data_IF_575302166777
#
_entry.id   IF_575302166777
#
_cell.length_a   1.000
_cell.length_b   1.000
_cell.length_c   1.000
_cell.angle_alpha   90.00
_cell.angle_beta   90.00
_cell.angle_gamma   90.00
#
_symmetry.space_group_name_H-M   'P 1'
#
loop_
_entity.id
_entity.type
_entity.pdbx_description
1 polymer ?
#
# COMPACT_ATOMS: atom_id res chain seq x y z
N UNK A 1 -39.54 10.79 40.18
CA UNK A 1 -38.63 10.48 40.15
C UNK A 1 -37.83 9.75 39.42
N UNK A 2 -38.08 9.78 37.99
CA UNK A 2 -36.89 8.56 37.09
C UNK A 2 -35.63 9.44 36.47
N UNK A 3 -34.86 8.74 37.59
CA UNK A 3 -33.56 8.71 36.99
C UNK A 3 -32.95 8.60 36.17
N UNK A 4 -32.55 9.21 34.98
CA UNK A 4 -32.57 9.30 33.53
C UNK A 4 -30.47 8.22 33.75
N UNK A 5 -30.00 7.02 33.49
CA UNK A 5 -28.72 6.62 33.68
C UNK A 5 -28.05 6.99 32.20
N UNK A 6 -27.43 7.93 31.69
CA UNK A 6 -26.27 8.08 30.99
C UNK A 6 -25.79 7.59 30.75
N UNK A 7 -25.47 6.17 29.54
CA UNK A 7 -24.20 5.28 29.50
C UNK A 7 -23.44 6.08 28.86
N UNK A 8 -22.40 6.23 29.02
CA UNK A 8 -21.12 6.50 28.43
C UNK A 8 -20.60 5.56 27.89
N UNK A 9 -21.22 5.88 26.23
CA UNK A 9 -20.01 5.09 24.99
C UNK A 9 -18.82 5.47 25.01
N UNK A 10 -17.93 4.80 25.40
CA UNK A 10 -16.16 4.91 25.63
C UNK A 10 -16.09 4.59 23.99
N UNK A 11 -15.87 5.79 22.89
CA UNK A 11 -15.21 5.84 21.80
C UNK A 11 -13.96 5.28 21.78
N UNK A 12 -13.82 3.49 21.63
CA UNK A 12 -12.54 3.36 21.84
C UNK A 12 -11.81 3.98 20.23
N UNK A 13 -10.14 4.70 19.92
CA UNK A 13 -9.78 5.23 19.22
C UNK A 13 -8.71 4.54 18.58
N UNK A 14 -8.89 5.05 17.04
CA UNK A 14 -8.81 3.96 16.19
C UNK A 14 -6.85 3.77 15.91
N UNK A 15 -6.15 3.90 17.08
CA UNK A 15 -4.78 2.84 17.83
C UNK A 15 -4.22 2.04 17.49
N UNK A 16 -5.37 1.35 17.19
CA UNK A 16 -5.20 -0.49 17.27
C UNK A 16 -4.59 -0.97 15.67
N UNK A 17 -4.70 -0.56 14.91
CA UNK A 17 -4.17 -0.56 13.69
C UNK A 17 -2.53 -0.32 13.39
N UNK A 18 -1.97 0.87 13.59
CA UNK A 18 -0.62 1.74 13.42
C UNK A 18 0.39 0.30 14.57
N UNK A 19 -0.54 0.29 15.19
CA UNK A 19 0.62 -0.55 16.30
C UNK A 19 1.02 -1.88 15.87
N UNK A 20 0.47 -2.62 15.04
CA UNK A 20 0.80 -3.72 14.47
C UNK A 20 1.55 -3.60 13.15
N UNK A 21 1.66 -2.68 12.56
CA UNK A 21 2.71 -2.04 11.40
C UNK A 21 3.65 -2.08 12.33
N UNK A 22 4.19 -0.78 13.87
CA UNK A 22 5.22 -0.43 14.00
C UNK A 22 5.60 -1.79 14.81
N UNK A 23 4.86 -2.64 15.34
CA UNK A 23 5.47 -3.91 15.76
C UNK A 23 6.27 -5.16 14.89
N UNK A 24 5.80 -5.22 13.56
CA UNK A 24 6.22 -6.38 12.41
C UNK A 24 7.07 -5.40 11.73
N UNK A 25 6.88 -4.26 11.82
CA UNK A 25 8.26 -3.66 10.19
C UNK A 25 9.65 -4.12 10.44
N UNK A 26 10.29 -4.29 11.34
CA UNK A 26 11.49 -4.62 11.24
C UNK A 26 11.95 -5.75 9.86
N UNK A 27 11.17 -7.24 9.87
CA UNK A 27 11.33 -7.61 8.72
C UNK A 27 11.55 -7.49 7.42
N UNK A 28 10.40 -6.25 6.66
CA UNK A 28 9.64 -5.82 5.82
C UNK A 28 10.97 -4.80 5.53
N UNK A 29 11.13 -4.14 6.42
CA UNK A 29 11.75 -3.16 5.95
C UNK A 29 13.72 -3.74 5.83
N UNK A 30 14.03 -4.50 6.45
CA UNK A 30 14.91 -5.44 5.98
C UNK A 30 15.05 -5.60 4.88
N UNK A 31 13.88 -6.59 4.08
CA UNK A 31 14.04 -6.68 3.01
C UNK A 31 13.72 -5.87 2.36
N UNK A 32 13.46 -4.57 1.89
CA UNK A 32 13.19 -3.65 1.03
C UNK A 32 14.56 -2.80 1.54
N UNK A 33 15.51 -2.76 2.41
CA UNK A 33 16.39 -2.32 2.08
C UNK A 33 17.48 -3.34 1.34
N UNK A 34 17.32 -4.42 1.21
CA UNK A 34 18.73 -5.52 0.47
C UNK A 34 17.97 -5.53 -0.86
N UNK A 35 16.92 -5.17 -1.27
CA UNK A 35 16.48 -5.49 -2.72
C UNK A 35 17.28 -4.12 -3.22
N UNK A 36 18.23 -5.02 -4.26
CA UNK A 36 18.86 -4.03 -5.04
C UNK A 36 17.85 -3.62 -6.56
N UNK A 37 17.19 -4.05 -6.69
CA UNK A 37 16.43 -3.89 -8.25
C UNK A 37 14.39 -4.20 -7.66
N UNK A 38 14.12 -3.25 -8.77
CA UNK A 38 12.24 -3.13 -8.84
C UNK A 38 11.83 -4.68 -8.64
N UNK A 39 12.22 -5.50 -8.89
CA UNK A 39 11.57 -7.08 -8.77
C UNK A 39 11.93 -7.98 -7.52
N UNK A 40 13.68 -7.54 -7.27
CA UNK A 40 13.65 -8.38 -5.29
C UNK A 40 12.61 -7.35 -4.66
N UNK A 41 11.99 -6.30 -4.53
CA UNK A 41 11.28 -5.53 -3.71
C UNK A 41 9.59 -6.21 -4.04
N UNK A 42 9.38 -7.78 -5.00
CA UNK A 42 8.13 -7.62 -4.50
C UNK A 42 8.44 -9.18 -3.41
N UNK A 43 9.52 -9.47 -3.60
CA UNK A 43 9.64 -10.86 -2.47
C UNK A 43 9.72 -10.38 -0.96
N UNK A 44 9.48 -8.81 -1.01
CA UNK A 44 9.01 -8.74 0.68
C UNK A 44 7.53 -8.29 0.95
N UNK A 45 6.89 -8.86 0.15
CA UNK A 45 5.64 -9.18 0.22
C UNK A 45 5.42 -10.11 1.88
N UNK A 46 4.35 -10.28 2.24
CA UNK A 46 4.22 -11.15 3.77
C UNK A 46 5.02 -10.56 4.48
N UNK A 47 6.24 -9.96 4.84
CA UNK A 47 7.02 -10.01 5.39
C UNK A 47 6.82 -9.45 6.93
N UNK A 48 5.79 -8.60 6.63
CA UNK A 48 4.97 -7.96 7.62
C UNK A 48 4.13 -9.18 8.42
N UNK A 49 2.95 -8.99 7.03
CA UNK A 49 1.07 -9.90 8.01
C UNK A 49 1.37 -11.60 7.89
N UNK A 50 2.92 -12.32 7.90
CA UNK A 50 3.11 -13.37 8.09
C UNK A 50 3.21 -13.38 9.54
N UNK A 51 4.68 -12.83 10.23
CA UNK A 51 4.65 -12.63 11.05
C UNK A 51 3.81 -12.56 12.05
N UNK A 52 3.11 -11.44 12.02
CA UNK A 52 1.78 -10.65 12.35
C UNK A 52 0.90 -11.91 12.71
N UNK A 53 0.42 -12.47 11.63
CA UNK A 53 -0.42 -13.35 11.51
C UNK A 53 -0.18 -14.26 12.89
N UNK A 54 1.03 -15.10 12.93
CA UNK A 54 1.65 -16.30 13.41
C UNK A 54 1.98 -16.02 14.94
N UNK A 55 1.90 -14.80 15.47
CA UNK A 55 2.35 -14.43 16.90
C UNK A 55 1.43 -13.60 17.37
N UNK A 56 0.54 -12.78 16.44
CA UNK A 56 -0.77 -12.10 17.45
C UNK A 56 -1.65 -13.59 17.96
N UNK A 57 -2.15 -13.21 19.05
CA UNK A 57 -3.41 -14.57 19.77
C UNK A 57 -4.01 -14.48 18.84
N UNK A 58 -4.96 -13.44 18.30
CA UNK A 58 -6.03 -13.25 16.91
C UNK A 58 -5.70 -13.81 15.53
N UNK A 59 -4.37 -14.04 15.74
CA UNK A 59 -3.84 -13.28 14.09
C UNK A 59 -4.33 -14.38 13.06
N UNK A 60 -5.12 -15.57 13.32
CA UNK A 60 -5.56 -16.70 12.67
C UNK A 60 -6.68 -16.22 12.58
N UNK A 61 -7.55 -15.75 13.12
CA UNK A 61 -8.83 -15.50 12.64
C UNK A 61 -9.02 -14.52 11.38
N UNK A 62 -10.39 -14.34 10.86
CA UNK A 62 -10.58 -13.78 10.13
C UNK A 62 -10.14 -11.64 10.68
N UNK A 63 -10.40 -11.62 11.74
CA UNK A 63 -10.22 -10.32 12.08
C UNK A 63 -8.65 -10.05 12.29
N UNK A 64 -8.04 -10.43 12.90
CA UNK A 64 -6.68 -10.59 12.88
C UNK A 64 -5.55 -10.69 11.38
N UNK A 65 -6.09 -11.86 10.74
CA UNK A 65 -5.63 -11.71 9.36
C UNK A 65 -5.79 -10.51 8.43
N UNK A 66 -7.05 -9.57 8.68
CA UNK A 66 -7.11 -8.54 7.87
C UNK A 66 -6.36 -7.15 8.74
N UNK A 67 -6.29 -7.04 10.37
CA UNK A 67 -5.76 -6.43 11.00
C UNK A 67 -3.88 -6.28 9.86
N UNK A 68 -3.68 -7.57 10.38
CA UNK A 68 -1.82 -7.88 9.67
C UNK A 68 -2.14 -7.34 8.62
N UNK A 69 -2.87 -7.79 7.36
CA UNK A 69 -2.45 -7.33 5.80
C UNK A 69 -2.82 -5.89 5.74
N UNK A 70 -3.55 -5.32 6.37
CA UNK A 70 -4.14 -3.78 6.49
C UNK A 70 -2.64 -3.00 6.93
N UNK A 71 -2.00 -3.64 8.01
CA UNK A 71 -0.96 -3.18 8.56
C UNK A 71 0.19 -3.17 7.43
N UNK A 72 0.60 -4.57 6.89
CA UNK A 72 1.30 -4.33 5.85
C UNK A 72 1.02 -3.43 4.72
N UNK A 73 -0.30 -3.10 4.23
CA UNK A 73 -0.47 -2.58 3.14
C UNK A 73 -0.35 -1.06 3.69
N UNK A 74 -0.56 -0.53 4.63
CA UNK A 74 0.27 0.65 5.23
C UNK A 74 1.53 0.78 4.96
N UNK A 75 2.71 -0.24 5.40
CA UNK A 75 3.96 -0.12 4.72
C UNK A 75 3.53 0.20 3.24
N UNK A 76 3.36 -1.00 2.23
CA UNK A 76 3.30 -0.46 1.21
C UNK A 76 3.08 1.07 0.36
N UNK A 77 1.82 1.47 1.50
CA UNK A 77 1.16 2.90 1.03
C UNK A 77 2.49 3.82 1.21
N UNK A 78 3.18 3.69 2.15
CA UNK A 78 3.99 4.83 2.89
C UNK A 78 5.48 4.52 1.73
N UNK A 79 5.61 2.97 1.24
CA UNK A 79 6.55 3.20 0.32
C UNK A 79 6.08 3.40 -1.32
N UNK A 80 5.02 3.32 -1.48
CA UNK A 80 4.30 3.99 -2.92
C UNK A 80 4.05 5.36 -3.03
N UNK A 81 4.54 6.29 -2.11
CA UNK A 81 4.02 7.63 -1.49
C UNK A 81 5.63 8.06 -1.54
N UNK A 82 6.53 7.60 -1.38
CA UNK A 82 8.15 7.78 -1.33
C UNK A 82 8.47 7.76 -2.11
N UNK A 83 8.50 6.72 -3.30
CA UNK A 83 8.81 6.41 -4.60
C UNK A 83 8.17 7.39 -5.22
N UNK A 84 6.78 7.11 -5.74
CA UNK A 84 5.94 8.43 -6.37
C UNK A 84 7.29 9.38 -6.33
N UNK A 85 7.41 10.39 -5.28
CA UNK A 85 7.66 11.49 -5.54
C UNK A 85 9.08 11.66 -5.66
N UNK A 86 9.93 10.39 -5.74
CA UNK A 86 11.49 10.40 -6.24
C UNK A 86 11.31 10.37 -7.97
N UNK A 87 10.46 9.51 -8.19
CA UNK A 87 10.22 9.07 -9.86
C UNK A 87 9.42 10.83 -10.54
N UNK A 88 8.49 11.26 -9.27
CA UNK A 88 7.89 12.73 -10.11
C UNK A 88 9.14 13.30 -9.92
N UNK A 89 10.55 13.37 -9.12
CA UNK A 89 11.29 14.68 -9.48
C UNK A 89 11.89 14.49 -10.64
N UNK A 90 12.44 13.18 -11.04
CA UNK A 90 13.49 12.52 -12.26
C UNK A 90 12.46 13.36 -13.23
N UNK A 91 11.29 12.94 -13.12
CA UNK A 91 10.47 13.06 -14.70
C UNK A 91 10.90 14.20 -15.22
N UNK A 92 10.51 15.45 -13.65
CA UNK A 92 10.36 17.06 -14.27
C UNK A 92 11.55 17.05 -14.63
N UNK A 93 13.14 16.68 -13.96
CA UNK A 93 14.44 16.99 -14.24
C UNK A 93 14.47 16.67 -15.91
N UNK A 94 14.00 15.52 -17.07
CA UNK A 94 14.06 15.27 -17.78
C UNK A 94 12.90 16.02 -18.47
N UNK A 95 11.94 16.29 -18.52
CA UNK A 95 11.24 16.89 -18.51
C UNK A 95 11.76 18.40 -18.95
N UNK A 96 12.71 19.08 -17.95
CA UNK A 96 13.54 20.71 -18.01
C UNK A 96 14.13 20.16 -19.38
N UNK A 97 15.40 19.67 -19.01
CA UNK A 97 16.15 19.08 -20.19
C UNK A 97 15.52 18.96 -21.65
N UNK A 98 15.08 18.59 -21.78
CA UNK A 98 14.06 18.04 -22.67
C UNK A 98 13.40 19.42 -23.60
N UNK A 99 12.74 20.13 -22.76
CA UNK A 99 11.44 21.54 -22.99
C UNK A 99 12.48 22.24 -23.93
N UNK A 100 13.70 22.95 -24.22
CA UNK A 100 14.01 23.29 -25.67
C UNK A 100 14.25 22.53 -27.17
N UNK A 101 14.18 21.25 -26.81
CA UNK A 101 14.53 20.65 -27.93
C UNK A 101 13.78 19.57 -28.44
N UNK A 102 12.52 19.32 -27.45
CA UNK A 102 11.63 18.18 -27.52
C UNK A 102 10.60 18.42 -26.80
N UNK A 103 9.78 19.36 -27.00
CA UNK A 103 8.74 20.16 -25.97
C UNK A 103 7.50 18.68 -25.89
N UNK A 104 7.71 18.24 -27.19
CA UNK A 104 7.00 17.04 -27.20
C UNK A 104 6.75 16.01 -26.30
N UNK A 105 8.27 15.85 -25.74
CA UNK A 105 8.58 14.70 -24.91
C UNK A 105 8.26 15.29 -23.59
N UNK A 106 8.76 16.30 -23.34
CA UNK A 106 8.84 17.49 -22.07
C UNK A 106 7.11 17.35 -21.33
N UNK A 107 6.40 16.10 -21.14
CA UNK A 107 5.11 15.84 -20.63
C UNK A 107 5.70 14.77 -19.76
N UNK A 108 6.76 14.20 -19.09
CA UNK A 108 6.43 12.96 -18.30
C UNK A 108 5.76 12.71 -16.92
N UNK A 109 6.28 14.06 -16.72
CA UNK A 109 6.14 14.42 -15.04
C UNK A 109 4.55 14.23 -15.09
N UNK A 110 3.21 14.99 -16.20
CA UNK A 110 1.81 15.30 -16.10
C UNK A 110 1.36 13.70 -16.22
N UNK A 111 1.95 12.90 -17.18
CA UNK A 111 1.93 12.03 -18.22
C UNK A 111 1.85 10.67 -16.68
N UNK A 112 2.80 10.76 -15.78
CA UNK A 112 2.82 9.88 -14.60
C UNK A 112 2.04 9.91 -13.95
N UNK A 113 1.82 12.03 -13.21
CA UNK A 113 0.29 12.43 -12.13
C UNK A 113 -0.90 11.64 -12.67
N UNK A 114 -0.92 11.73 -14.18
CA UNK A 114 -2.38 11.09 -14.41
C UNK A 114 -2.54 9.89 -14.34
N UNK A 115 -1.36 8.90 -14.79
CA UNK A 115 -1.60 7.21 -14.52
C UNK A 115 -1.23 7.03 -13.25
N UNK A 116 -1.29 7.87 -12.04
CA UNK A 116 -0.90 7.62 -10.81
C UNK A 116 -2.40 7.47 -10.41
N UNK A 117 -3.00 8.56 -11.04
CA UNK A 117 -4.71 8.83 -10.88
C UNK A 117 -5.57 7.95 -11.31
N UNK A 118 -5.57 7.38 -12.24
CA UNK A 118 -6.63 6.22 -13.15
C UNK A 118 -5.67 4.72 -12.23
N UNK A 119 -4.26 4.88 -12.10
CA UNK A 119 -4.43 3.47 -11.08
C UNK A 119 -4.53 3.20 -10.10
N UNK A 120 -5.34 4.57 -9.26
CA UNK A 120 -5.54 4.44 -8.07
C UNK A 120 -7.40 4.10 -8.05
N UNK A 121 -7.77 4.69 -9.11
CA UNK A 121 -9.22 4.12 -9.58
C UNK A 121 -9.62 2.66 -9.73
N UNK A 122 -8.92 2.16 -10.64
CA UNK A 122 -8.24 0.70 -10.69
C UNK A 122 -8.05 -0.26 -9.77
N UNK A 123 -7.14 0.41 -8.55
CA UNK A 123 -6.82 -0.52 -7.83
C UNK A 123 -8.44 -0.54 -6.89
N UNK A 124 -8.76 0.47 -6.48
CA UNK A 124 -10.10 0.46 -5.21
C UNK A 124 -11.03 -0.19 -6.25
N UNK A 125 -11.44 0.01 -7.12
CA UNK A 125 -12.99 -0.62 -8.37
C UNK A 125 -12.32 -2.25 -8.12
N UNK A 126 -11.07 -2.79 -8.42
CA UNK A 126 -10.43 -4.38 -8.65
C UNK A 126 -10.60 -5.08 -6.84
N UNK A 127 -9.88 -4.39 -6.41
CA UNK A 127 -9.95 -4.39 -4.93
C UNK A 127 -11.84 -4.66 -4.13
N UNK A 128 -12.62 -3.75 -4.75
CA UNK A 128 -13.95 -3.65 -4.41
C UNK A 128 -14.79 -4.51 -5.18
N UNK A 129 -14.31 -5.07 -6.59
CA UNK A 129 -14.58 -6.52 -7.10
C UNK A 129 -14.49 -8.05 -6.64
N UNK A 130 -13.27 -8.07 -5.68
CA UNK A 130 -12.55 -9.17 -4.83
C UNK A 130 -13.59 -9.15 -3.68
N UNK A 131 -13.87 -8.10 -3.06
CA UNK A 131 -14.65 -7.93 -1.82
C UNK A 131 -15.99 -8.75 -2.37
N UNK A 132 -16.57 -8.27 -3.39
CA UNK A 132 -18.30 -9.22 -4.05
C UNK A 132 -17.71 -10.72 -4.62
N UNK A 133 -17.01 -10.64 -5.12
CA UNK A 133 -16.69 -11.95 -6.06
C UNK A 133 -16.22 -13.14 -5.20
N UNK A 134 -15.80 -13.00 -3.37
CA UNK A 134 -16.21 -13.81 -2.95
C UNK A 134 -17.50 -13.90 -2.33
N UNK A 135 -18.64 -13.64 -2.37
CA UNK A 135 -20.15 -13.64 -1.98
C UNK A 135 -20.04 -13.14 -0.24
N UNK A 136 -21.22 -13.89 0.15
CA UNK A 136 -21.11 -14.07 1.62
C UNK A 136 -20.12 -14.32 2.95
N UNK A 137 -19.98 -13.46 3.42
CA UNK A 137 -18.98 -14.27 4.80
C UNK A 137 -18.32 -13.15 5.17
N UNK A 138 -17.09 -13.87 6.29
CA UNK A 138 -15.90 -13.04 6.07
C UNK A 138 -14.74 -12.94 5.41
N UNK A 139 -14.26 -13.86 4.79
CA UNK A 139 -13.58 -14.40 3.73
C UNK A 139 -13.06 -12.97 3.02
N UNK A 140 -14.36 -12.20 2.08
CA UNK A 140 -14.49 -11.00 1.12
C UNK A 140 -13.89 -10.10 1.57
N UNK A 141 -13.50 -9.90 3.34
CA UNK A 141 -12.17 -9.07 3.60
C UNK A 141 -10.98 -9.17 3.48
N UNK A 142 -10.57 -10.55 3.56
CA UNK A 142 -9.27 -10.51 3.61
C UNK A 142 -9.25 -10.76 2.29
N UNK A 143 -9.92 -11.36 0.75
CA UNK A 143 -9.62 -10.75 -0.71
C UNK A 143 -9.76 -9.58 -0.44
N UNK A 144 -10.40 -8.39 -0.28
CA UNK A 144 -10.20 -6.89 -0.77
C UNK A 144 -8.55 -6.72 0.34
N UNK A 145 -8.35 -6.51 1.07
CA UNK A 145 -7.36 -6.13 1.79
C UNK A 145 -6.13 -6.90 1.38
N UNK A 146 -6.22 -8.26 0.94
CA UNK A 146 -5.29 -8.68 -0.03
C UNK A 146 -4.63 -8.17 -1.15
N UNK A 147 -5.85 -7.79 -1.64
CA UNK A 147 -5.58 -6.73 -3.16
C UNK A 147 -5.48 -5.80 -3.37
N UNK A 148 -5.69 -4.87 -1.79
CA UNK A 148 -4.85 -3.92 -2.13
C UNK A 148 -3.33 -3.85 -1.69
N UNK A 149 -3.40 -4.68 -0.39
CA UNK A 149 -1.58 -4.68 -0.37
C UNK A 149 -0.88 -5.22 -1.68
N UNK A 150 -1.47 -6.21 -2.38
CA UNK A 150 -0.57 -6.65 -3.57
C UNK A 150 -0.38 -5.63 -4.59
N UNK A 151 -1.18 -5.17 -4.71
CA UNK A 151 -1.94 -3.88 -5.95
C UNK A 151 -0.87 -2.46 -5.42
N UNK A 152 -0.84 -2.64 -4.24
CA UNK A 152 0.43 -1.54 -3.90
C UNK A 152 1.77 -1.56 -3.70
N UNK A 153 2.25 -2.97 -3.52
CA UNK A 153 3.00 -3.42 -3.14
C UNK A 153 4.03 -3.61 -4.93
N UNK A 154 2.62 -4.00 -5.77
CA UNK A 154 3.05 -3.79 -7.36
C UNK A 154 3.25 -2.55 -8.12
N UNK A 155 2.89 -1.70 -7.35
CA UNK A 155 2.74 0.50 -8.01
C UNK A 155 3.90 1.06 -7.68
N UNK A 156 4.48 0.27 -6.21
CA UNK A 156 5.70 0.35 -5.39
C UNK A 156 6.95 0.08 -6.64
N UNK A 157 6.97 -0.95 -7.30
CA UNK A 157 7.63 -1.80 -7.90
C UNK A 157 7.43 -0.85 -9.30
N UNK A 158 7.03 -1.12 -10.18
CA UNK A 158 6.72 -0.09 -10.94
C UNK A 158 7.20 0.98 -10.85
N UNK A 159 6.92 1.65 -10.26
CA UNK A 159 7.71 3.20 -10.25
C UNK A 159 9.36 3.37 -9.94
N UNK A 160 9.91 2.19 -9.08
CA UNK A 160 11.21 1.98 -9.37
C UNK A 160 11.69 1.53 -10.55
N UNK A 161 11.21 0.70 -11.09
CA UNK A 161 10.89 0.12 -12.58
C UNK A 161 11.41 1.53 -13.66
N UNK A 162 10.59 1.94 -13.55
CA UNK A 162 10.22 3.71 -14.66
C UNK A 162 11.76 4.17 -14.44
N UNK A 163 12.49 4.17 -13.47
CA UNK A 163 13.76 4.77 -12.70
C UNK A 163 15.03 4.20 -13.86
N UNK A 164 14.82 2.53 -13.33
CA UNK A 164 15.76 2.13 -13.88
C UNK A 164 16.15 1.96 -15.54
N UNK A 165 14.81 2.16 -16.05
CA UNK A 165 14.88 2.38 -17.45
C UNK A 165 15.76 3.60 -17.92
N UNK A 166 16.09 4.34 -17.07
CA UNK A 166 16.82 5.76 -17.33
C UNK A 166 18.24 5.29 -16.76
N UNK A 167 18.92 4.36 -16.19
CA UNK A 167 19.89 4.17 -15.38
C UNK A 167 21.13 3.46 -16.90
#
# INVERSE_FOLDING_TARGET
MRALACLAFLATPAVAEDDLLVRYRGAIDACYQQASESQAVLACQSRLAAPCMEQEPDGSSTHGMVACIHAETLFWDEKLNAEYRVTMRMMREQDSADRAARPELAQREERLRAAQRAWLTYRDASCAFDDILWGEGSMRKIAKVSCLSSMTAGRTVDLISIRETFQ
#
